data_IF_370576547079
#
_entry.id   IF_370576547079
#
_cell.length_a   1.000
_cell.length_b   1.000
_cell.length_c   1.000
_cell.angle_alpha   90.00
_cell.angle_beta   90.00
_cell.angle_gamma   90.00
#
_symmetry.space_group_name_H-M   'P 1'
#
loop_
_entity.id
_entity.type
_entity.pdbx_description
1 polymer ?
#
# COMPACT_ATOMS: atom_id res chain seq x y z
N UNK A 1 31.55 22.74 3.20
CA UNK A 1 31.73 22.43 1.44
C UNK A 1 33.71 22.61 1.66
N UNK A 2 33.88 21.38 0.64
CA UNK A 2 35.36 21.39 1.19
C UNK A 2 35.88 22.60 0.22
N UNK A 3 37.30 23.37 0.94
CA UNK A 3 37.32 24.06 -0.28
C UNK A 3 38.25 23.49 -1.50
N UNK A 4 37.92 24.08 -2.95
CA UNK A 4 38.72 23.47 -4.16
C UNK A 4 40.30 23.76 -4.20
N UNK A 5 41.14 23.38 -3.82
CA UNK A 5 42.63 23.84 -3.92
C UNK A 5 42.62 23.64 -5.60
N UNK A 6 43.37 24.35 -5.69
CA UNK A 6 44.55 24.51 -7.55
C UNK A 6 44.62 22.96 -8.20
N UNK A 7 45.19 22.05 -7.01
CA UNK A 7 45.26 20.72 -7.08
C UNK A 7 44.42 20.35 -7.63
N UNK A 8 43.04 20.56 -6.71
CA UNK A 8 42.07 19.45 -6.45
C UNK A 8 41.05 19.87 -8.27
N UNK A 9 41.36 21.48 -8.28
CA UNK A 9 40.56 21.71 -9.68
C UNK A 9 41.30 21.30 -10.92
N UNK A 10 42.49 21.41 -11.16
CA UNK A 10 43.55 20.52 -11.84
C UNK A 10 42.66 19.31 -12.20
N UNK A 11 43.02 18.56 -11.32
CA UNK A 11 41.94 17.37 -11.06
C UNK A 11 40.51 16.71 -11.62
N UNK A 12 39.94 17.96 -11.14
CA UNK A 12 38.48 18.22 -11.81
C UNK A 12 38.53 18.33 -13.43
N UNK A 13 39.16 19.55 -13.94
CA UNK A 13 39.12 19.86 -15.30
C UNK A 13 39.63 18.49 -16.54
N UNK A 14 40.52 17.79 -15.73
CA UNK A 14 41.17 16.86 -16.20
C UNK A 14 40.04 15.35 -16.18
N UNK A 15 39.67 15.08 -15.13
CA UNK A 15 38.58 14.58 -15.09
C UNK A 15 37.36 14.61 -16.19
N UNK A 16 36.57 15.92 -16.10
CA UNK A 16 35.72 16.61 -16.82
C UNK A 16 35.93 16.41 -18.24
N UNK A 17 37.29 16.51 -18.68
CA UNK A 17 37.66 16.26 -20.43
C UNK A 17 37.46 14.75 -20.78
N UNK A 18 36.11 14.65 -21.08
CA UNK A 18 36.10 13.24 -22.00
C UNK A 18 34.39 13.02 -21.10
N UNK A 19 33.60 13.54 -20.02
CA UNK A 19 32.53 13.11 -19.78
C UNK A 19 31.10 13.36 -20.29
N UNK A 20 30.46 12.43 -20.71
CA UNK A 20 28.95 12.56 -21.46
C UNK A 20 28.20 12.92 -20.30
N UNK A 21 27.65 14.33 -20.40
CA UNK A 21 26.90 15.12 -19.61
C UNK A 21 25.78 14.34 -19.98
N UNK A 22 24.42 14.30 -18.99
CA UNK A 22 23.07 14.11 -19.23
C UNK A 22 22.50 15.16 -19.31
N UNK A 23 21.38 14.98 -20.56
CA UNK A 23 21.09 15.89 -21.07
C UNK A 23 20.00 17.37 -19.98
N UNK A 24 20.16 17.23 -18.63
CA UNK A 24 19.49 17.83 -17.75
C UNK A 24 20.99 18.30 -16.69
N UNK A 25 21.78 17.99 -17.39
CA UNK A 25 23.53 18.63 -16.86
C UNK A 25 24.45 19.43 -17.62
N UNK A 26 24.98 20.45 -16.45
CA UNK A 26 26.29 21.21 -16.89
C UNK A 26 26.97 20.86 -16.13
N UNK A 27 28.86 21.48 -16.38
CA UNK A 27 29.62 21.85 -15.88
C UNK A 27 29.77 23.47 -15.55
N UNK A 28 29.09 23.86 -14.20
CA UNK A 28 29.55 24.77 -13.42
C UNK A 28 31.63 25.18 -13.45
N UNK A 29 31.34 26.45 -14.18
CA UNK A 29 32.82 27.34 -14.36
C UNK A 29 32.82 27.35 -13.24
N UNK A 30 32.51 27.41 -11.58
CA UNK A 30 32.72 28.19 -10.82
C UNK A 30 33.99 27.03 -9.95
N UNK A 31 33.12 26.20 -9.66
CA UNK A 31 33.44 24.63 -9.18
C UNK A 31 34.48 23.48 -10.16
N UNK A 32 33.39 23.72 -11.63
CA UNK A 32 34.52 22.20 -12.77
C UNK A 32 33.70 21.34 -12.23
N UNK A 33 32.60 21.37 -11.64
CA UNK A 33 31.69 19.77 -11.23
C UNK A 33 30.58 19.80 -12.04
N UNK A 34 29.77 18.79 -11.95
CA UNK A 34 28.57 18.59 -13.13
C UNK A 34 27.52 18.94 -11.86
N UNK A 35 26.91 19.82 -12.54
CA UNK A 35 25.21 20.78 -11.65
C UNK A 35 24.65 20.21 -12.52
N UNK A 36 22.84 20.24 -11.62
CA UNK A 36 21.82 19.80 -12.31
C UNK A 36 21.33 21.84 -13.16
N UNK A 37 20.79 21.29 -14.41
CA UNK A 37 20.07 22.56 -14.98
C UNK A 37 18.53 23.35 -14.31
N UNK A 38 18.06 22.00 -13.74
CA UNK A 38 16.56 22.41 -13.20
C UNK A 38 16.54 23.06 -12.00
N UNK A 39 17.64 22.87 -11.13
CA UNK A 39 17.91 23.67 -9.32
C UNK A 39 19.23 24.18 -9.14
N UNK A 40 19.91 23.79 -10.10
CA UNK A 40 21.83 24.60 -10.25
C UNK A 40 22.71 23.54 -8.91
N UNK A 41 21.95 22.60 -8.51
CA UNK A 41 22.78 21.96 -7.40
C UNK A 41 23.56 20.48 -7.82
N UNK A 42 24.58 20.38 -7.59
CA UNK A 42 25.73 19.21 -7.44
C UNK A 42 24.86 18.34 -8.01
N UNK A 43 24.97 17.38 -8.65
CA UNK A 43 25.12 16.24 -9.44
C UNK A 43 26.53 15.51 -9.49
N UNK A 44 27.71 15.94 -8.99
CA UNK A 44 29.08 15.46 -9.02
C UNK A 44 29.95 16.36 -7.45
N UNK A 45 30.57 15.84 -6.69
CA UNK A 45 31.20 16.03 -5.63
C UNK A 45 32.47 15.55 -5.45
N UNK A 46 33.01 15.90 -4.63
CA UNK A 46 34.67 15.61 -4.55
C UNK A 46 35.03 14.93 -3.41
N UNK A 47 35.37 13.52 -3.24
CA UNK A 47 35.46 12.93 -1.74
C UNK A 47 37.15 12.50 -1.86
N UNK A 48 37.71 12.75 -0.51
CA UNK A 48 38.75 12.45 -0.54
C UNK A 48 39.08 10.89 -0.33
N UNK A 49 40.14 10.25 -1.06
CA UNK A 49 40.17 9.18 -0.87
C UNK A 49 40.82 8.49 0.81
N UNK A 50 39.90 7.69 1.22
CA UNK A 50 40.39 7.05 2.37
C UNK A 50 41.95 6.39 2.79
N UNK A 51 42.62 6.57 3.23
CA UNK A 51 43.70 5.75 3.41
C UNK A 51 44.52 5.82 1.97
N UNK A 52 44.26 6.75 1.19
CA UNK A 52 45.09 6.73 -0.17
C UNK A 52 45.20 8.02 -0.46
N UNK A 53 46.59 8.50 -1.07
CA UNK A 53 46.82 10.52 -1.47
C UNK A 53 45.78 10.34 -2.63
N UNK A 54 45.12 11.19 -2.84
CA UNK A 54 44.20 11.34 -4.10
C UNK A 54 42.63 12.17 -3.83
N UNK A 55 41.89 12.06 -4.83
CA UNK A 55 40.39 12.09 -4.64
C UNK A 55 39.48 11.61 -5.93
N UNK A 56 38.32 11.56 -5.58
CA UNK A 56 37.36 10.58 -6.54
C UNK A 56 36.09 11.74 -6.95
N UNK A 57 35.50 11.57 -7.71
CA UNK A 57 34.54 12.60 -7.85
C UNK A 57 33.25 11.73 -8.17
N UNK A 58 32.71 11.23 -7.36
CA UNK A 58 31.60 10.43 -7.51
C UNK A 58 30.40 11.14 -7.70
N UNK A 59 28.83 10.65 -8.59
CA UNK A 59 27.47 11.03 -8.61
C UNK A 59 27.15 11.44 -7.80
N UNK A 60 26.60 12.50 -7.29
CA UNK A 60 25.72 12.58 -6.29
C UNK A 60 24.11 13.01 -6.79
N UNK A 61 23.15 12.85 -5.77
CA UNK A 61 21.51 13.60 -6.50
C UNK A 61 21.56 14.56 -5.92
N UNK A 62 21.43 15.56 -6.50
CA UNK A 62 20.38 16.88 -6.21
C UNK A 62 19.33 16.66 -5.88
N UNK A 63 18.58 17.60 -5.51
CA UNK A 63 17.31 17.79 -4.48
C UNK A 63 16.21 17.06 -5.84
N UNK A 64 16.25 17.59 -7.05
CA UNK A 64 15.26 17.49 -7.77
C UNK A 64 15.11 15.77 -8.39
N UNK A 65 15.90 15.11 -8.18
CA UNK A 65 16.40 13.71 -8.59
C UNK A 65 15.95 13.09 -7.25
N UNK A 66 16.20 13.63 -6.24
CA UNK A 66 15.70 13.18 -4.91
C UNK A 66 13.81 12.92 -4.39
N UNK A 67 13.36 14.48 -5.28
CA UNK A 67 11.65 14.70 -5.63
C UNK A 67 11.36 13.37 -6.62
N UNK A 68 11.98 13.48 -7.32
CA UNK A 68 11.58 12.73 -8.42
C UNK A 68 11.37 10.86 -8.13
N UNK A 69 12.76 10.73 -7.73
CA UNK A 69 12.79 8.81 -6.97
C UNK A 69 12.11 8.96 -5.88
N UNK A 70 11.37 9.69 -5.10
CA UNK A 70 10.63 9.82 -3.94
C UNK A 70 9.07 9.99 -4.71
N UNK A 71 8.85 10.40 -5.78
CA UNK A 71 6.87 10.17 -6.25
C UNK A 71 7.27 8.87 -6.49
N UNK A 72 8.65 8.41 -7.80
CA UNK A 72 8.47 7.76 -8.26
C UNK A 72 7.72 6.33 -7.05
N UNK A 73 8.63 6.42 -6.46
CA UNK A 73 8.32 5.48 -5.24
C UNK A 73 7.20 5.28 -4.74
N UNK A 74 7.03 6.49 -4.12
CA UNK A 74 5.36 6.37 -3.74
C UNK A 74 4.27 6.26 -4.63
N UNK A 75 4.25 6.55 -6.28
CA UNK A 75 3.69 5.84 -7.23
C UNK A 75 3.02 4.53 -7.10
N UNK A 76 4.72 3.85 -7.37
CA UNK A 76 4.67 2.60 -7.33
C UNK A 76 4.14 1.53 -5.84
N UNK A 77 4.19 2.20 -4.76
CA UNK A 77 3.98 1.69 -3.33
C UNK A 77 1.94 2.13 -3.67
N UNK A 78 2.05 2.85 -4.18
CA UNK A 78 0.33 3.12 -4.44
C UNK A 78 0.00 2.53 -5.53
N UNK A 79 0.68 2.33 -6.30
CA UNK A 79 -0.18 1.09 -7.62
C UNK A 79 0.02 -0.20 -6.60
N UNK A 80 0.51 -0.84 -6.20
CA UNK A 80 1.10 -2.48 -5.50
C UNK A 80 -0.27 -2.05 -4.39
N UNK A 81 -0.58 -1.15 -3.68
CA UNK A 81 -1.59 -1.23 -2.79
C UNK A 81 -2.78 -1.35 -3.73
N UNK A 82 -2.71 -0.25 -4.66
CA UNK A 82 -4.47 -0.81 -5.51
C UNK A 82 -4.46 -2.36 -6.25
N UNK A 83 -3.72 -2.82 -6.19
CA UNK A 83 -3.53 -4.00 -7.11
C UNK A 83 -3.43 -5.07 -5.56
N UNK A 84 -3.79 -5.11 -4.21
CA UNK A 84 -3.54 -6.21 -3.29
C UNK A 84 -5.07 -5.65 -2.97
N UNK A 85 -5.27 -4.44 -2.86
CA UNK A 85 -6.89 -4.43 -2.63
C UNK A 85 -8.07 -4.63 -3.47
N UNK A 86 -7.84 -4.56 -4.92
CA UNK A 86 -7.91 -5.32 -5.66
C UNK A 86 -8.46 -6.61 -5.67
N UNK A 87 -7.12 -7.74 -5.57
CA UNK A 87 -7.20 -9.36 -5.18
C UNK A 87 -8.07 -9.30 -3.82
N UNK A 88 -7.56 -8.57 -2.84
CA UNK A 88 -8.34 -8.86 -1.62
C UNK A 88 -9.97 -9.03 -1.85
N UNK A 89 -10.27 -7.48 -2.46
CA UNK A 89 -11.69 -7.71 -2.96
C UNK A 89 -12.23 -8.77 -3.65
N UNK A 90 -11.73 -9.41 -4.42
CA UNK A 90 -12.31 -10.50 -5.17
C UNK A 90 -11.69 -11.87 -4.73
N UNK A 91 -11.24 -12.10 -3.56
CA UNK A 91 -10.61 -13.12 -2.61
C UNK A 91 -12.18 -13.01 -1.76
N UNK A 92 -12.26 -11.98 -0.91
CA UNK A 92 -13.25 -11.89 0.18
C UNK A 92 -14.64 -11.62 -0.16
N UNK A 93 -14.87 -10.84 -1.64
CA UNK A 93 -16.21 -10.72 -1.97
C UNK A 93 -16.43 -12.29 -3.33
N UNK A 94 -16.98 -12.71 -2.82
CA UNK A 94 -17.35 -13.61 -3.75
C UNK A 94 -18.43 -13.22 -5.07
N UNK A 95 -19.47 -12.80 -4.03
CA UNK A 95 -20.56 -12.40 -5.27
C UNK A 95 -20.36 -10.96 -6.01
N UNK A 96 -20.48 -10.64 -6.74
CA UNK A 96 -20.79 -9.54 -7.67
C UNK A 96 -21.09 -8.00 -7.08
N UNK A 97 -22.55 -8.53 -6.73
CA UNK A 97 -23.07 -7.47 -6.11
C UNK A 97 -22.81 -7.08 -4.46
N UNK A 98 -22.23 -7.73 -3.82
CA UNK A 98 -21.33 -7.22 -2.38
C UNK A 98 -20.02 -5.99 -3.10
N UNK A 99 -19.93 -5.55 -4.45
CA UNK A 99 -19.13 -4.77 -4.80
C UNK A 99 -19.64 -3.49 -4.61
N UNK A 100 -21.23 -2.90 -4.50
CA UNK A 100 -22.08 -2.54 -4.41
C UNK A 100 -22.60 -1.93 -3.04
N UNK A 101 -22.19 -2.92 -2.16
CA UNK A 101 -22.40 -2.67 -0.53
C UNK A 101 -21.39 -1.41 -0.02
N UNK A 102 -21.41 -0.58 -0.07
CA UNK A 102 -20.83 0.76 0.38
C UNK A 102 -21.18 1.93 0.82
N UNK A 103 -20.70 2.52 1.83
CA UNK A 103 -21.79 3.81 2.74
C UNK A 103 -22.02 4.54 1.91
N UNK A 104 -20.96 4.98 0.71
CA UNK A 104 -21.83 5.64 -0.53
C UNK A 104 -22.81 5.15 -1.23
N UNK A 105 -23.87 3.96 -1.22
CA UNK A 105 -24.66 3.41 -1.23
C UNK A 105 -25.82 3.12 -0.41
N UNK A 106 -25.45 3.69 0.72
CA UNK A 106 -26.30 3.86 1.83
C UNK A 106 -27.37 4.59 1.38
N UNK A 107 -29.14 4.25 1.32
CA UNK A 107 -30.22 5.12 1.47
C UNK A 107 -30.63 5.79 2.70
N UNK A 108 -29.69 6.05 3.96
CA UNK A 108 -30.27 6.53 5.15
C UNK A 108 -31.40 5.69 6.02
N UNK A 109 -31.84 4.45 5.34
CA UNK A 109 -33.05 4.02 5.95
C UNK A 109 -32.71 3.56 7.42
N UNK A 110 -31.79 2.47 7.84
CA UNK A 110 -31.15 2.04 8.57
C UNK A 110 -30.75 3.16 9.72
N UNK A 111 -31.22 3.84 10.66
CA UNK A 111 -30.56 4.21 11.86
C UNK A 111 -29.83 3.47 12.83
N UNK A 112 -28.91 2.36 12.17
CA UNK A 112 -27.98 1.76 13.09
C UNK A 112 -26.32 1.88 12.29
N UNK A 113 -26.44 2.64 10.96
CA UNK A 113 -25.51 2.65 9.46
C UNK A 113 -24.63 3.35 10.21
N UNK A 114 -24.46 4.18 11.45
CA UNK A 114 -23.31 5.01 12.15
C UNK A 114 -22.48 3.74 12.85
N UNK A 115 -23.42 3.38 13.96
CA UNK A 115 -22.59 2.36 14.25
C UNK A 115 -21.79 1.56 13.67
N UNK A 116 -21.87 0.85 12.12
CA UNK A 116 -21.32 0.63 11.24
C UNK A 116 -20.02 1.28 10.75
N UNK A 117 -20.15 2.47 10.65
CA UNK A 117 -19.42 3.62 10.45
C UNK A 117 -18.13 4.06 11.73
N UNK A 118 -18.60 3.89 12.93
CA UNK A 118 -17.82 3.67 14.28
C UNK A 118 -17.25 2.75 14.31
N UNK A 119 -17.88 1.42 13.84
CA UNK A 119 -16.76 0.06 13.94
C UNK A 119 -15.49 0.10 12.66
N UNK A 120 -15.74 0.77 11.96
CA UNK A 120 -15.09 0.96 11.17
C UNK A 120 -13.50 2.01 11.17
N UNK A 121 -14.42 2.86 11.75
CA UNK A 121 -13.16 4.08 12.01
C UNK A 121 -12.32 3.40 13.84
N UNK A 122 -12.76 2.48 14.21
CA UNK A 122 -12.56 2.04 15.53
C UNK A 122 -12.11 0.56 15.10
N UNK A 123 -11.60 0.27 14.31
CA UNK A 123 -11.29 -1.46 13.64
C UNK A 123 -10.01 -1.32 14.23
N UNK A 124 -8.76 -0.91 14.57
CA UNK A 124 -7.62 -0.70 15.20
C UNK A 124 -7.75 -1.63 16.73
N UNK A 125 -9.35 -0.94 17.40
CA UNK A 125 -8.62 -1.09 18.46
C UNK A 125 -10.00 -2.75 18.87
N UNK A 126 -11.00 -2.90 17.85
CA UNK A 126 -11.95 -3.81 17.58
C UNK A 126 -11.46 -4.84 17.48
N UNK A 127 -10.01 -4.98 16.56
CA UNK A 127 -9.12 -6.48 16.33
C UNK A 127 -8.35 -6.11 17.27
N UNK A 128 -7.79 -5.56 18.30
CA UNK A 128 -7.17 -5.95 19.69
C UNK A 128 -7.67 -6.66 20.65
N UNK A 129 -9.13 -6.04 20.62
CA UNK A 129 -9.80 -6.68 21.43
C UNK A 129 -10.87 -7.50 21.52
N UNK A 130 -10.35 -8.65 20.36
CA UNK A 130 -11.37 -9.12 19.43
C UNK A 130 -12.52 -9.08 19.39
N UNK A 131 -13.65 -7.79 19.68
CA UNK A 131 -15.08 -7.35 19.13
C UNK A 131 -15.08 -7.89 17.98
N UNK A 132 -16.37 -8.52 17.77
CA UNK A 132 -17.49 -8.77 16.89
C UNK A 132 -18.60 -8.30 16.89
N UNK A 133 -19.23 -8.46 15.59
CA UNK A 133 -20.50 -7.57 15.85
C UNK A 133 -21.66 -9.25 15.44
N UNK A 134 -22.80 -9.16 15.98
CA UNK A 134 -24.00 -9.84 16.02
C UNK A 134 -25.25 -9.14 15.64
N UNK A 135 -25.82 -9.18 13.89
CA UNK A 135 -26.69 -8.77 13.57
C UNK A 135 -27.87 -9.26 13.54
N UNK A 136 -28.62 -9.24 13.63
CA UNK A 136 -30.32 -9.73 14.04
C UNK A 136 -31.52 -8.49 13.64
N UNK A 137 -32.12 -9.71 13.02
CA UNK A 137 -33.38 -9.35 12.84
C UNK A 137 -34.41 -9.47 11.88
N UNK A 138 -35.58 -9.05 11.47
CA UNK A 138 -36.61 -9.83 10.64
C UNK A 138 -35.90 -9.59 9.03
N UNK A 139 -36.13 -10.57 8.06
CA UNK A 139 -35.88 -10.81 6.67
C UNK A 139 -36.14 -9.03 5.87
N UNK A 140 -35.23 -8.83 5.41
CA UNK A 140 -34.80 -8.00 4.73
C UNK A 140 -34.98 -6.15 5.38
N UNK A 141 -34.30 -6.43 6.61
CA UNK A 141 -33.89 -5.43 7.47
C UNK A 141 -32.42 -4.90 6.97
N UNK A 142 -31.61 -5.47 6.11
CA UNK A 142 -30.38 -4.79 5.18
C UNK A 142 -29.24 -5.36 6.25
N UNK A 143 -29.48 -6.29 7.04
CA UNK A 143 -28.34 -6.77 7.96
C UNK A 143 -26.77 -6.95 6.86
N UNK A 144 -27.45 -7.81 6.05
CA UNK A 144 -26.31 -8.57 4.64
C UNK A 144 -25.45 -7.04 3.84
N UNK A 145 -26.55 -6.11 4.12
CA UNK A 145 -25.97 -4.66 3.09
C UNK A 145 -24.79 -4.07 4.23
N UNK A 146 -25.32 -3.55 5.38
CA UNK A 146 -24.70 -3.39 6.44
C UNK A 146 -23.29 -4.21 6.78
N UNK A 147 -23.07 -5.79 6.68
CA UNK A 147 -21.96 -6.63 6.88
C UNK A 147 -21.08 -5.91 5.43
N UNK A 148 -21.65 -5.82 4.38
CA UNK A 148 -20.93 -5.66 3.25
C UNK A 148 -20.65 -4.21 2.87
N UNK A 149 -20.88 -2.72 3.70
CA UNK A 149 -20.70 -1.77 4.35
C UNK A 149 -19.04 -2.02 5.04
N UNK A 150 -19.41 -2.53 6.11
CA UNK A 150 -18.03 -3.04 7.12
C UNK A 150 -17.25 -3.48 6.30
N UNK A 151 -17.41 -4.68 4.90
CA UNK A 151 -16.40 -5.17 4.28
C UNK A 151 -15.61 -4.85 3.08
N UNK A 152 -16.68 -3.55 2.50
CA UNK A 152 -15.68 -3.12 1.64
C UNK A 152 -14.91 -1.74 1.84
N UNK A 153 -15.18 -1.28 2.97
CA UNK A 153 -14.80 -0.08 3.82
C UNK A 153 -13.08 -0.41 4.67
N UNK A 154 -13.14 -1.72 5.22
CA UNK A 154 -11.75 -2.18 5.51
C UNK A 154 -10.98 -2.79 4.54
N UNK A 155 -11.23 -3.53 3.83
CA UNK A 155 -11.22 -3.88 2.46
C UNK A 155 -10.41 -2.86 1.72
N UNK A 156 -10.62 -1.77 1.87
CA UNK A 156 -10.44 -0.44 0.44
C UNK A 156 -9.25 0.06 1.90
N UNK A 157 -9.04 -0.11 3.09
CA UNK A 157 -8.49 0.12 4.17
C UNK A 157 -6.79 -0.60 4.25
N UNK A 158 -7.10 -1.63 3.29
CA UNK A 158 -5.75 -3.06 2.80
C UNK A 158 -6.16 -3.85 4.35
N UNK A 159 -7.26 -4.40 4.93
CA UNK A 159 -7.48 -4.90 5.36
C UNK A 159 -7.85 -6.49 5.10
N UNK A 160 -7.57 -7.45 5.49
CA UNK A 160 -7.91 -8.44 4.95
C UNK A 160 -9.23 -9.06 5.67
N UNK A 161 -10.47 -9.45 4.53
CA UNK A 161 -12.22 -9.56 5.17
C UNK A 161 -12.35 -10.62 4.25
N UNK A 162 -13.36 -11.90 4.53
CA UNK A 162 -14.21 -12.08 3.85
C UNK A 162 -15.25 -12.67 4.33
N UNK A 163 -16.37 -12.06 3.36
CA UNK A 163 -17.53 -12.38 3.54
C UNK A 163 -18.10 -13.47 3.00
N UNK A 164 -18.70 -14.40 3.41
CA UNK A 164 -19.28 -15.36 2.93
C UNK A 164 -20.96 -16.11 3.61
N UNK A 165 -21.32 -16.68 3.54
CA UNK A 165 -22.77 -17.18 3.84
C UNK A 165 -22.46 -18.43 4.49
N UNK A 166 -22.74 -18.73 5.37
CA UNK A 166 -22.98 -20.36 6.43
C UNK A 166 -23.21 -21.40 5.26
N UNK A 167 -24.57 -21.80 4.46
CA UNK A 167 -24.39 -23.11 3.57
C UNK A 167 -23.28 -22.81 2.68
N UNK A 168 -22.68 -22.01 1.80
CA UNK A 168 -21.16 -22.59 1.49
C UNK A 168 -20.42 -22.60 1.91
N UNK A 169 -19.83 -22.44 3.40
CA UNK A 169 -19.49 -22.95 4.07
C UNK A 169 -19.23 -24.62 4.32
N UNK A 170 -20.38 -24.47 4.71
CA UNK A 170 -21.46 -25.86 5.10
C UNK A 170 -20.90 -27.36 4.03
N UNK A 171 -21.31 -26.52 2.54
CA UNK A 171 -21.07 -27.60 1.33
C UNK A 171 -19.43 -27.43 1.24
N UNK A 172 -18.91 -27.15 1.35
CA UNK A 172 -17.47 -26.92 1.06
C UNK A 172 -16.73 -28.09 2.83
N UNK A 173 -17.38 -27.94 3.45
CA UNK A 173 -16.98 -28.76 4.38
C UNK A 173 -17.37 -30.20 4.52
N UNK A 174 -18.84 -30.52 4.15
CA UNK A 174 -19.31 -32.02 3.60
C UNK A 174 -18.89 -32.64 2.61
N UNK A 175 -18.31 -32.09 1.79
CA UNK A 175 -17.12 -32.73 -0.14
C UNK A 175 -16.37 -32.66 0.46
N UNK A 176 -15.13 -32.73 1.21
CA UNK A 176 -13.31 -32.78 1.71
C UNK A 176 -13.89 -34.03 2.80
N UNK A 177 -12.25 -34.65 2.51
CA UNK A 177 -11.54 -35.69 3.18
C UNK A 177 -11.47 -35.15 4.25
N UNK A 178 -10.86 -35.77 5.91
CA UNK A 178 -10.20 -35.27 6.85
C UNK A 178 -9.13 -34.40 6.92
N UNK A 179 -8.29 -34.57 5.78
CA UNK A 179 -7.29 -33.90 5.99
C UNK A 179 -7.09 -32.31 5.00
N UNK A 180 -8.59 -32.20 4.23
CA UNK A 180 -8.55 -31.31 3.24
C UNK A 180 -9.45 -30.11 4.23
N UNK A 181 -9.99 -30.49 5.16
CA UNK A 181 -11.26 -29.70 6.20
C UNK A 181 -10.01 -29.05 7.16
N UNK A 182 -9.42 -29.38 7.38
CA UNK A 182 -8.12 -28.54 8.27
C UNK A 182 -7.75 -27.51 7.83
N UNK A 183 -7.03 -27.70 6.58
CA UNK A 183 -6.13 -26.46 5.70
C UNK A 183 -7.28 -25.65 5.18
N UNK A 184 -8.76 -25.71 4.71
CA UNK A 184 -9.95 -25.42 4.59
C UNK A 184 -10.17 -24.23 5.79
N UNK A 185 -10.42 -24.74 7.19
CA UNK A 185 -10.44 -24.10 8.13
C UNK A 185 -9.07 -22.83 8.55
N UNK A 186 -7.75 -23.34 8.20
CA UNK A 186 -6.67 -22.84 8.52
C UNK A 186 -6.81 -21.74 7.67
N UNK A 187 -7.30 -21.80 6.29
CA UNK A 187 -7.63 -20.47 5.57
C UNK A 187 -8.36 -19.44 5.70
N UNK A 188 -9.56 -19.44 6.87
CA UNK A 188 -9.79 -18.80 7.73
C UNK A 188 -8.92 -17.67 8.55
N UNK A 189 -7.59 -17.96 9.20
CA UNK A 189 -6.33 -17.34 9.55
C UNK A 189 -5.61 -16.41 8.56
N UNK A 190 -5.86 -16.37 7.53
CA UNK A 190 -5.49 -15.03 6.07
C UNK A 190 -6.89 -14.04 6.41
N UNK A 191 -7.64 -14.08 7.29
CA UNK A 191 -8.14 -12.78 7.24
C UNK A 191 -8.64 -12.35 8.58
N UNK A 192 -7.99 -10.96 8.77
CA UNK A 192 -8.25 -10.33 9.76
C UNK A 192 -10.13 -10.26 9.91
N UNK A 193 -10.61 -10.05 9.44
CA UNK A 193 -12.39 -10.21 9.57
C UNK A 193 -12.94 -11.52 8.96
N UNK A 194 -13.76 -12.35 9.34
CA UNK A 194 -15.25 -13.01 8.80
C UNK A 194 -16.05 -13.16 9.24
N UNK A 195 -16.92 -12.55 7.99
CA UNK A 195 -18.28 -12.37 8.14
C UNK A 195 -18.83 -13.33 7.98
N UNK A 196 -19.89 -14.44 8.29
CA UNK A 196 -20.98 -15.35 8.42
C UNK A 196 -22.31 -14.75 8.31
N UNK A 197 -22.67 -14.46 6.87
CA UNK A 197 -23.88 -14.11 6.78
C UNK A 197 -24.64 -15.26 6.63
N UNK A 198 -25.90 -15.36 6.92
CA UNK A 198 -27.56 -16.20 6.75
C UNK A 198 -26.86 -17.23 7.88
N UNK A 199 -26.70 -17.34 9.06
CA UNK A 199 -26.79 -17.89 10.57
C UNK A 199 -28.09 -18.88 10.85
N UNK A 200 -29.21 -18.63 10.01
CA UNK A 200 -30.07 -19.12 10.44
C UNK A 200 -30.93 -19.20 9.07
N UNK A 201 -31.14 -20.52 8.14
CA UNK A 201 -31.97 -21.30 7.99
C UNK A 201 -31.64 -22.68 7.55
N UNK A 202 -31.56 -23.73 8.58
CA UNK A 202 -31.47 -25.58 7.82
C UNK A 202 -32.76 -25.80 9.17
N UNK A 203 -33.83 -26.04 8.20
CA UNK A 203 -34.77 -26.74 9.32
C UNK A 203 -34.58 -28.00 9.01
#
# INVERSE_FOLDING_TARGET
MMEITAEIRALIDKAAAGVELAGDEYIDPADGLIHCKKCGGQRQTVVPCFGKPGYFMPRCICQCQREAEEQRKAAEERQRRMERIKRRKAQGLQDRYLYDYTFANDNGQNPLMDKARAYVENWKEAYRNNTGLLLFGDVGTGKSFFAGCIANALLDRDVPVLMTNFPTILNRLTGMFSEDRADFIASFDEYDLLIIDDLGVER
#
